data_IF_270626199563
#
_entry.id   IF_270626199563
#
_cell.length_a   1.000
_cell.length_b   1.000
_cell.length_c   1.000
_cell.angle_alpha   90.00
_cell.angle_beta   90.00
_cell.angle_gamma   90.00
#
_symmetry.space_group_name_H-M   'P 1'
#
loop_
_entity.id
_entity.type
_entity.pdbx_description
1 polymer ?
#
# COMPACT_ATOMS: atom_id res chain seq x y z
N UNK A 1 9.29 -11.98 69.64
CA UNK A 1 7.79 -12.33 69.54
C UNK A 1 7.83 -12.82 67.85
N UNK A 2 7.86 -14.16 67.01
CA UNK A 2 7.74 -14.87 66.20
C UNK A 2 6.44 -14.23 65.32
N UNK A 3 5.80 -13.61 64.50
CA UNK A 3 4.75 -13.80 63.67
C UNK A 3 5.08 -14.81 62.35
N UNK A 4 4.86 -15.66 61.91
CA UNK A 4 4.50 -16.27 60.58
C UNK A 4 3.28 -15.89 60.12
N UNK A 5 2.99 -15.76 58.83
CA UNK A 5 1.28 -15.47 57.97
C UNK A 5 1.79 -15.79 56.17
N UNK A 6 2.17 -16.84 55.93
CA UNK A 6 1.03 -16.91 54.73
C UNK A 6 0.73 -16.29 53.15
N UNK A 7 1.53 -16.37 52.29
CA UNK A 7 0.56 -15.93 50.75
C UNK A 7 0.02 -16.95 50.32
N UNK A 8 -1.42 -16.03 50.22
CA UNK A 8 -2.58 -17.06 49.14
C UNK A 8 -2.81 -15.97 47.68
N UNK A 9 -2.84 -16.61 46.11
CA UNK A 9 -3.34 -15.88 45.35
C UNK A 9 -5.04 -15.62 45.31
N UNK A 10 -4.83 -14.45 45.27
CA UNK A 10 -6.99 -14.06 44.82
C UNK A 10 -6.85 -13.93 43.46
N UNK A 11 -7.78 -14.43 43.10
CA UNK A 11 -7.96 -14.80 41.85
C UNK A 11 -9.64 -14.13 41.49
N UNK A 12 -9.49 -12.79 40.91
CA UNK A 12 -10.06 -12.05 40.39
C UNK A 12 -10.91 -12.25 38.99
N UNK A 13 -12.48 -12.47 39.72
CA UNK A 13 -13.64 -12.79 38.30
C UNK A 13 -13.94 -11.24 37.84
N UNK A 14 -13.97 -11.41 36.88
CA UNK A 14 -14.73 -9.73 35.79
C UNK A 14 -15.84 -10.38 35.55
N UNK A 15 -16.85 -10.14 36.04
CA UNK A 15 -18.53 -9.84 35.23
C UNK A 15 -18.35 -8.70 35.04
N UNK A 16 -18.86 -9.33 33.45
CA UNK A 16 -19.61 -8.16 32.19
C UNK A 16 -20.84 -7.85 32.44
N UNK A 17 -21.25 -6.51 32.99
CA UNK A 17 -22.45 -6.26 32.54
C UNK A 17 -23.11 -5.82 31.32
N UNK A 18 -24.09 -6.45 30.66
CA UNK A 18 -24.12 -5.34 29.27
C UNK A 18 -25.38 -4.61 29.79
N UNK A 19 -25.07 -3.33 29.13
CA UNK A 19 -26.76 -2.53 29.01
C UNK A 19 -27.46 -2.59 28.32
N UNK A 20 -29.29 -2.76 28.52
CA UNK A 20 -29.83 -2.59 27.64
C UNK A 20 -30.42 -1.62 27.64
N UNK A 21 -30.88 -0.67 26.32
CA UNK A 21 -31.46 -0.18 25.95
C UNK A 21 -32.83 -0.17 25.47
N UNK A 22 -34.05 0.63 25.39
CA UNK A 22 -35.55 0.24 24.84
C UNK A 22 -34.96 0.63 23.51
N UNK A 23 -35.63 0.01 22.32
CA UNK A 23 -35.33 0.23 21.15
C UNK A 23 -36.99 1.67 20.38
N UNK A 24 -36.68 2.63 20.01
CA UNK A 24 -37.41 3.04 19.64
C UNK A 24 -37.72 3.12 17.95
N UNK A 25 -39.13 2.64 17.53
CA UNK A 25 -39.47 2.13 15.97
C UNK A 25 -39.01 3.73 15.22
N UNK A 26 -38.16 3.79 14.43
CA UNK A 26 -37.84 4.94 13.17
C UNK A 26 -39.20 4.30 12.72
N UNK A 27 -39.83 5.23 11.80
CA UNK A 27 -40.46 4.80 10.25
C UNK A 27 -40.12 4.62 9.28
N UNK A 28 -40.42 3.21 8.44
CA UNK A 28 -39.99 3.55 7.21
C UNK A 28 -39.95 3.83 6.11
N UNK A 29 -39.14 4.64 5.66
CA UNK A 29 -38.94 4.74 4.09
C UNK A 29 -39.23 3.84 3.44
N UNK A 30 -39.89 3.49 2.10
CA UNK A 30 -39.84 2.67 1.39
C UNK A 30 -38.86 2.99 0.28
N UNK A 31 -38.12 2.13 -0.12
CA UNK A 31 -36.58 2.51 -0.81
C UNK A 31 -37.16 2.21 -2.25
N UNK A 32 -37.38 2.84 -3.52
CA UNK A 32 -37.42 2.57 -4.70
C UNK A 32 -35.93 2.14 -5.27
N UNK A 33 -35.88 0.94 -5.90
CA UNK A 33 -35.00 -0.16 -6.24
C UNK A 33 -34.17 -0.33 -5.31
N UNK A 34 -33.74 -1.63 -5.69
CA UNK A 34 -33.59 -3.02 -4.93
C UNK A 34 -31.76 -3.07 -4.73
N UNK A 35 -31.01 -2.40 -3.42
CA UNK A 35 -29.81 -3.19 -2.90
C UNK A 35 -29.47 -4.49 -2.56
N UNK A 36 -29.07 -4.86 -3.68
CA UNK A 36 -28.14 -6.65 -3.21
C UNK A 36 -26.87 -5.89 -2.01
N UNK A 37 -27.12 -6.35 -1.26
CA UNK A 37 -25.75 -6.20 -0.25
C UNK A 37 -24.97 -7.74 -0.80
N UNK A 38 -23.59 -7.43 -0.96
CA UNK A 38 -22.88 -8.59 -1.39
C UNK A 38 -22.26 -9.21 -0.01
N UNK A 39 -23.11 -10.08 1.00
CA UNK A 39 -22.92 -11.26 1.68
C UNK A 39 -23.41 -12.57 0.79
N UNK A 40 -22.28 -13.33 1.04
CA UNK A 40 -22.25 -14.76 0.20
C UNK A 40 -22.23 -15.06 -0.85
N UNK A 41 -20.34 -14.98 -1.13
CA UNK A 41 -19.91 -15.73 -2.31
C UNK A 41 -19.91 -17.04 -2.52
N UNK A 42 -20.79 -17.70 -2.77
CA UNK A 42 -20.46 -19.07 -2.61
C UNK A 42 -19.98 -19.66 -3.76
N UNK A 43 -18.64 -20.06 -3.75
CA UNK A 43 -17.84 -20.66 -4.93
C UNK A 43 -18.96 -22.31 -5.31
N UNK A 44 -19.23 -22.06 -6.46
CA UNK A 44 -20.25 -22.59 -7.20
C UNK A 44 -19.39 -23.47 -8.28
N UNK A 45 -18.62 -24.81 -7.68
CA UNK A 45 -18.42 -25.66 -8.70
C UNK A 45 -18.75 -25.73 -10.24
N UNK A 46 -18.38 -24.89 -11.31
CA UNK A 46 -18.89 -24.96 -12.24
C UNK A 46 -18.52 -26.23 -13.11
N UNK A 47 -19.63 -26.93 -13.16
CA UNK A 47 -19.82 -28.78 -14.05
C UNK A 47 -19.06 -28.87 -15.31
N UNK A 48 -18.01 -29.69 -15.13
CA UNK A 48 -16.88 -29.95 -16.34
C UNK A 48 -17.46 -29.76 -17.31
N UNK A 49 -17.89 -28.23 -17.89
CA UNK A 49 -18.26 -28.58 -19.78
C UNK A 49 -16.87 -29.65 -20.45
N UNK A 50 -17.23 -30.58 -20.59
CA UNK A 50 -15.97 -31.00 -21.67
C UNK A 50 -15.56 -30.30 -22.54
N UNK A 51 -14.43 -29.99 -22.92
CA UNK A 51 -13.69 -29.27 -24.01
C UNK A 51 -12.85 -30.88 -24.46
N UNK A 52 -13.83 -31.70 -25.63
CA UNK A 52 -13.33 -32.59 -25.83
C UNK A 52 -12.19 -32.17 -27.16
N UNK A 53 -11.01 -31.93 -26.53
CA UNK A 53 -10.11 -31.80 -27.45
C UNK A 53 -9.69 -33.50 -28.20
N UNK A 54 -9.61 -33.99 -29.44
CA UNK A 54 -9.42 -34.97 -30.16
C UNK A 54 -7.94 -34.61 -29.89
N UNK A 55 -7.40 -35.90 -29.16
CA UNK A 55 -6.66 -36.58 -29.16
C UNK A 55 -6.15 -37.73 -27.74
N UNK A 56 -6.42 -39.11 -28.62
CA UNK A 56 -6.22 -40.27 -27.65
C UNK A 56 -4.98 -40.63 -27.51
N UNK A 57 -4.70 -40.87 -26.02
CA UNK A 57 -3.86 -41.11 -25.33
C UNK A 57 -4.87 -41.40 -23.85
N UNK A 58 -4.45 -43.15 -23.35
CA UNK A 58 -4.63 -43.86 -22.67
C UNK A 58 -5.17 -43.25 -20.69
N UNK A 59 -6.04 -43.68 -20.42
CA UNK A 59 -6.46 -43.66 -19.09
C UNK A 59 -5.62 -44.20 -18.32
N UNK A 60 -5.04 -43.44 -17.66
CA UNK A 60 -4.19 -43.98 -16.41
C UNK A 60 -4.92 -43.61 -15.13
N UNK A 61 -5.53 -44.60 -14.30
CA UNK A 61 -6.13 -44.19 -12.78
C UNK A 61 -5.06 -43.53 -12.16
N UNK A 62 -5.65 -42.40 -11.33
CA UNK A 62 -5.35 -41.36 -10.56
C UNK A 62 -4.86 -39.94 -10.77
N UNK A 63 -5.75 -39.55 -10.43
CA UNK A 63 -6.36 -37.79 -11.05
C UNK A 63 -6.54 -37.49 -9.73
N UNK A 64 -5.68 -36.96 -8.97
CA UNK A 64 -6.01 -36.05 -7.68
C UNK A 64 -6.74 -34.97 -8.31
N UNK A 65 -7.75 -34.85 -7.66
CA UNK A 65 -8.89 -33.79 -8.48
C UNK A 65 -7.77 -32.23 -7.83
N UNK A 66 -7.74 -31.78 -9.04
CA UNK A 66 -7.01 -30.05 -9.08
C UNK A 66 -7.45 -29.21 -7.44
N UNK A 67 -6.58 -29.50 -6.79
CA UNK A 67 -6.74 -28.45 -5.55
C UNK A 67 -7.10 -26.76 -6.25
N UNK A 68 -8.30 -26.77 -5.35
CA UNK A 68 -8.92 -25.29 -6.11
C UNK A 68 -7.94 -24.36 -5.50
N UNK A 69 -7.19 -23.66 -5.79
CA UNK A 69 -6.14 -22.52 -4.89
C UNK A 69 -7.05 -21.57 -5.23
N UNK A 70 -7.45 -21.45 -4.51
CA UNK A 70 -8.60 -20.11 -3.76
C UNK A 70 -7.25 -19.60 -2.79
N UNK A 71 -6.66 -18.88 -3.32
CA UNK A 71 -6.01 -17.72 -2.90
C UNK A 71 -6.83 -16.83 -2.38
N UNK A 72 -7.56 -16.60 -1.41
CA UNK A 72 -8.60 -15.55 -1.14
C UNK A 72 -7.01 -14.93 -0.37
N UNK A 73 -7.19 -13.92 -1.53
CA UNK A 73 -5.94 -12.86 -0.82
C UNK A 73 -6.98 -11.55 -0.42
N UNK A 74 -7.02 -11.76 1.56
CA UNK A 74 -8.08 -10.92 1.79
C UNK A 74 -6.57 -9.38 1.89
N UNK A 75 -5.99 -8.99 1.01
CA UNK A 75 -5.15 -8.07 0.75
C UNK A 75 -5.44 -7.50 -0.47
N UNK A 76 -6.07 -6.48 -0.90
CA UNK A 76 -6.33 -5.97 -2.29
C UNK A 76 -4.62 -5.98 -2.98
N UNK A 77 -4.74 -6.14 -4.05
CA UNK A 77 -3.14 -6.10 -4.54
C UNK A 77 -2.94 -4.57 -5.46
N UNK A 78 -4.47 -4.15 -5.27
CA UNK A 78 -4.08 -2.27 -5.85
C UNK A 78 -3.87 -1.46 -4.67
N UNK A 79 -2.74 -0.69 -5.16
CA UNK A 79 -2.59 0.42 -3.74
C UNK A 79 -3.73 1.57 -3.76
N UNK A 80 -3.81 1.81 -3.14
CA UNK A 80 -5.01 3.00 -2.88
C UNK A 80 -4.02 4.30 -3.33
N UNK A 81 -5.23 5.56 -3.26
CA UNK A 81 -4.68 6.82 -3.75
C UNK A 81 -3.39 7.29 -2.36
N UNK A 82 -2.41 8.03 -2.97
CA UNK A 82 -0.92 8.26 -1.96
C UNK A 82 -1.45 9.60 -1.88
N UNK A 83 -0.30 9.91 -0.39
CA UNK A 83 -0.54 11.47 -0.16
C UNK A 83 -0.09 12.29 -1.03
N UNK A 84 0.34 12.24 -2.18
CA UNK A 84 0.65 13.47 -3.19
C UNK A 84 -0.80 13.67 -3.87
N UNK A 85 -1.08 14.66 -4.36
CA UNK A 85 -1.74 15.39 -4.94
C UNK A 85 -1.81 14.49 -6.51
N UNK A 86 -2.45 13.81 -7.28
CA UNK A 86 -2.15 13.34 -7.88
C UNK A 86 -2.42 13.93 -9.17
N UNK A 87 -3.20 15.08 -9.22
CA UNK A 87 -3.36 16.02 -10.54
C UNK A 87 -2.22 16.79 -11.06
N UNK A 88 -1.75 15.94 -12.30
CA UNK A 88 -0.59 16.27 -12.68
C UNK A 88 0.42 15.82 -12.84
N UNK A 89 0.35 14.80 -11.73
CA UNK A 89 1.50 13.80 -11.54
C UNK A 89 1.43 12.86 -12.84
N UNK A 90 2.75 12.57 -13.67
CA UNK A 90 2.89 11.02 -14.30
C UNK A 90 2.91 9.80 -13.76
N UNK A 91 2.40 9.04 -14.59
CA UNK A 91 1.87 7.43 -14.08
C UNK A 91 2.50 6.88 -12.90
N UNK A 92 3.95 6.57 -13.69
CA UNK A 92 5.37 6.44 -12.68
C UNK A 92 5.95 7.10 -11.57
N UNK A 93 5.34 8.63 -11.56
CA UNK A 93 5.49 9.29 -10.04
C UNK A 93 4.57 9.11 -9.57
N UNK A 94 3.10 8.44 -9.72
CA UNK A 94 1.80 8.18 -9.28
C UNK A 94 2.28 6.87 -8.55
N UNK A 95 2.73 6.29 -8.97
CA UNK A 95 2.78 4.57 -8.86
C UNK A 95 4.29 4.50 -7.49
N UNK A 96 4.66 5.53 -7.57
CA UNK A 96 6.00 5.33 -6.76
C UNK A 96 5.53 6.47 -5.76
N UNK A 97 4.45 7.95 -5.59
CA UNK A 97 3.92 8.15 -4.55
C UNK A 97 3.01 7.07 -3.57
N UNK A 98 2.24 6.12 -4.21
CA UNK A 98 1.55 5.18 -4.11
C UNK A 98 1.90 4.06 -3.12
N UNK A 99 3.07 3.50 -3.78
CA UNK A 99 3.91 3.19 -2.89
C UNK A 99 5.28 3.27 -2.05
N UNK A 100 5.39 4.12 -1.80
CA UNK A 100 5.75 5.33 -0.65
C UNK A 100 4.71 5.06 0.57
N UNK A 101 4.11 5.96 0.47
CA UNK A 101 2.41 5.94 1.25
C UNK A 101 2.41 4.82 1.90
N UNK A 102 2.07 3.60 1.61
CA UNK A 102 2.10 2.39 1.64
C UNK A 102 3.07 2.11 2.56
N UNK A 103 4.08 1.52 2.41
CA UNK A 103 4.85 1.14 2.55
C UNK A 103 5.63 2.15 3.83
N UNK A 104 5.52 2.92 4.11
CA UNK A 104 6.17 4.15 4.95
C UNK A 104 4.95 4.97 5.42
N UNK A 105 4.34 4.23 6.44
CA UNK A 105 3.51 5.00 7.34
C UNK A 105 3.34 5.78 7.97
N UNK A 106 4.78 6.36 8.62
CA UNK A 106 5.38 7.28 9.26
C UNK A 106 5.26 8.25 8.63
N UNK A 107 5.42 8.68 6.97
CA UNK A 107 5.22 9.79 6.34
C UNK A 107 4.06 9.92 6.49
N UNK A 108 3.50 11.50 6.27
CA UNK A 108 2.46 12.46 6.61
C UNK A 108 2.11 13.13 5.12
N UNK A 109 3.13 13.64 4.77
CA UNK A 109 2.89 14.43 3.75
C UNK A 109 3.70 14.10 2.49
N UNK A 110 3.92 13.95 1.12
CA UNK A 110 4.77 14.12 0.49
C UNK A 110 4.29 15.35 -1.20
N UNK A 111 5.09 16.14 -1.43
CA UNK A 111 4.81 17.14 -2.27
C UNK A 111 4.73 16.67 -3.43
N UNK A 112 4.62 17.45 -4.92
CA UNK A 112 4.16 16.59 -5.63
C UNK A 112 4.40 17.87 -6.74
N UNK A 113 3.19 18.06 -7.71
CA UNK A 113 3.48 19.32 -8.83
C UNK A 113 3.24 20.78 -8.37
N UNK A 114 3.53 21.43 -8.96
CA UNK A 114 4.31 22.49 -8.58
C UNK A 114 4.65 23.98 -9.36
N UNK A 115 4.71 24.83 -9.25
CA UNK A 115 5.46 25.71 -10.04
C UNK A 115 6.93 25.62 -9.55
N UNK A 116 7.88 25.49 -10.11
CA UNK A 116 9.14 24.97 -9.89
C UNK A 116 10.59 26.06 -11.20
N UNK A 117 11.48 26.60 -11.35
CA UNK A 117 12.57 26.69 -12.03
C UNK A 117 13.15 25.67 -12.54
N UNK A 118 12.63 24.19 -12.31
CA UNK A 118 13.67 23.33 -12.76
C UNK A 118 12.55 21.95 -13.70
N UNK A 119 12.20 21.80 -14.39
CA UNK A 119 10.79 20.88 -15.09
C UNK A 119 10.07 19.82 -14.17
N UNK A 120 10.99 19.34 -13.45
CA UNK A 120 10.77 18.11 -12.83
C UNK A 120 8.92 18.05 -11.86
N UNK A 121 8.79 19.00 -11.45
CA UNK A 121 7.73 19.44 -10.44
C UNK A 121 6.45 19.99 -11.67
N UNK A 122 6.84 21.00 -12.16
CA UNK A 122 5.93 21.58 -12.93
C UNK A 122 5.30 20.30 -13.92
N UNK A 123 6.10 19.42 -13.92
CA UNK A 123 5.79 18.46 -15.64
C UNK A 123 5.25 17.33 -15.08
N UNK A 124 5.19 17.12 -13.23
CA UNK A 124 4.73 15.95 -12.51
C UNK A 124 5.56 15.11 -12.56
N UNK A 125 6.59 14.86 -12.88
CA UNK A 125 7.36 14.04 -13.03
C UNK A 125 8.51 13.56 -11.31
N UNK A 126 7.82 14.73 -10.48
CA UNK A 126 8.84 14.55 -9.24
C UNK A 126 8.28 14.63 -8.06
N UNK A 127 8.60 13.65 -6.76
CA UNK A 127 8.00 13.87 -5.88
C UNK A 127 8.66 14.36 -4.56
N UNK A 128 8.54 15.03 -3.23
CA UNK A 128 8.99 15.85 -2.08
C UNK A 128 8.60 15.04 -0.99
N UNK A 129 9.08 14.01 -0.88
CA UNK A 129 8.53 12.56 0.19
C UNK A 129 9.38 13.13 1.91
N UNK A 130 8.27 14.33 2.67
CA UNK A 130 8.57 14.77 4.00
C UNK A 130 9.00 13.87 5.16
N UNK A 131 10.16 14.14 5.47
CA UNK A 131 10.99 13.23 6.59
C UNK A 131 10.65 13.68 8.03
N UNK A 132 9.50 13.44 8.75
CA UNK A 132 9.50 13.80 10.26
C UNK A 132 10.85 13.89 10.81
N UNK A 133 11.09 14.62 11.85
CA UNK A 133 12.28 15.31 12.83
C UNK A 133 13.34 14.94 11.64
N UNK A 134 13.65 15.82 10.73
CA UNK A 134 14.69 15.22 9.61
C UNK A 134 16.22 15.25 10.12
N UNK A 135 16.41 15.95 11.16
CA UNK A 135 17.22 16.15 11.80
C UNK A 135 17.73 15.03 12.54
N UNK A 136 16.90 14.30 13.41
CA UNK A 136 17.12 13.07 14.30
C UNK A 136 17.95 12.07 13.56
N UNK A 137 18.48 11.04 14.82
CA UNK A 137 19.00 9.74 13.78
C UNK A 137 17.57 8.64 13.53
N UNK A 138 16.42 8.67 13.97
CA UNK A 138 15.43 8.27 13.36
C UNK A 138 14.98 8.76 11.89
N UNK A 139 14.73 10.30 11.85
CA UNK A 139 14.52 10.70 10.67
C UNK A 139 15.44 10.43 9.53
N UNK A 140 16.64 10.73 10.22
CA UNK A 140 17.63 10.32 8.82
C UNK A 140 17.86 9.29 8.64
N UNK A 141 17.74 7.89 9.61
CA UNK A 141 17.81 6.07 8.89
C UNK A 141 16.14 6.35 7.95
N UNK A 142 15.06 6.54 8.39
CA UNK A 142 14.38 6.87 7.84
C UNK A 142 14.32 7.09 6.09
N UNK A 143 14.64 8.79 5.83
CA UNK A 143 14.63 8.86 5.10
C UNK A 143 16.25 7.90 3.58
N UNK A 144 16.94 7.11 4.54
CA UNK A 144 17.55 6.28 3.96
C UNK A 144 17.18 5.48 3.75
N UNK A 145 16.29 5.06 4.36
CA UNK A 145 15.50 3.59 3.96
C UNK A 145 14.58 3.98 2.80
N UNK A 146 13.96 5.45 2.62
CA UNK A 146 13.00 5.50 1.80
C UNK A 146 14.11 5.76 0.46
N UNK A 147 15.22 5.77 0.44
CA UNK A 147 15.97 5.99 -1.07
C UNK A 147 16.47 4.88 -1.44
N UNK A 148 16.75 4.02 -0.18
CA UNK A 148 16.94 2.40 -0.33
C UNK A 148 16.07 1.67 -1.16
N UNK A 149 14.47 1.93 -1.01
CA UNK A 149 13.41 1.32 -1.70
C UNK A 149 13.15 1.85 -3.10
N UNK A 150 13.21 3.04 -2.63
CA UNK A 150 12.78 3.89 -4.30
C UNK A 150 14.19 3.20 -5.31
N UNK A 151 15.51 3.35 -4.66
CA UNK A 151 16.51 2.58 -5.96
C UNK A 151 15.79 1.31 -5.77
N UNK A 152 16.11 0.42 -5.18
CA UNK A 152 15.47 -0.64 -5.03
C UNK A 152 14.71 -1.10 -6.55
N UNK A 153 13.72 -0.18 -5.93
CA UNK A 153 12.68 -0.28 -7.27
C UNK A 153 12.62 0.36 -8.44
N UNK A 154 13.84 0.61 -8.71
CA UNK A 154 14.13 1.98 -9.36
C UNK A 154 13.44 1.67 -10.89
N UNK A 155 13.64 -0.10 -11.56
CA UNK A 155 13.29 -0.57 -12.88
C UNK A 155 11.42 -0.12 -13.00
N UNK A 156 10.95 -0.73 -11.65
CA UNK A 156 9.48 -0.55 -11.18
C UNK A 156 8.86 0.92 -11.63
N UNK A 157 9.42 1.95 -10.96
CA UNK A 157 9.28 3.19 -10.77
C UNK A 157 9.70 3.91 -11.52
N UNK A 158 10.50 3.20 -12.44
CA UNK A 158 11.19 4.34 -13.71
C UNK A 158 11.74 5.27 -13.14
N UNK A 159 12.64 5.24 -12.30
CA UNK A 159 13.69 6.31 -11.56
C UNK A 159 14.51 6.51 -12.15
N UNK A 160 14.62 8.44 -12.42
CA UNK A 160 15.72 8.87 -13.13
C UNK A 160 16.86 9.21 -11.96
N UNK A 161 16.41 9.35 -10.60
CA UNK A 161 16.88 9.89 -9.16
C UNK A 161 16.59 10.10 -8.32
N UNK A 162 16.86 10.21 -7.09
CA UNK A 162 16.18 10.78 -5.66
C UNK A 162 17.71 11.35 -4.98
N UNK A 163 17.35 12.47 -3.82
CA UNK A 163 18.26 13.20 -3.94
C UNK A 163 17.83 13.25 -2.36
N UNK A 164 18.99 13.24 -1.27
CA UNK A 164 18.93 13.37 0.24
C UNK A 164 20.17 13.11 0.75
N UNK A 165 19.86 14.63 1.67
CA UNK A 165 20.95 14.98 2.56
C UNK A 165 22.41 15.08 1.97
N UNK A 166 22.58 16.02 0.57
CA UNK A 166 23.94 16.41 -0.10
C UNK A 166 24.30 14.97 -0.92
N UNK A 167 23.14 14.09 -1.10
CA UNK A 167 23.70 12.26 -2.30
C UNK A 167 22.12 12.63 -3.10
N UNK A 168 23.13 12.59 -4.29
CA UNK A 168 22.56 12.45 -5.77
C UNK A 168 22.35 10.92 -6.00
N UNK A 169 21.70 10.21 -6.09
CA UNK A 169 21.38 8.86 -5.97
C UNK A 169 20.68 8.40 -7.55
N UNK A 170 21.81 7.79 -8.28
CA UNK A 170 20.42 7.40 -9.46
C UNK A 170 20.76 5.55 -9.53
N UNK A 171 19.89 4.82 -10.69
CA UNK A 171 20.30 3.36 -10.67
C UNK A 171 21.80 3.00 -10.95
N UNK A 172 22.64 3.83 -11.42
CA UNK A 172 23.75 4.08 -12.02
C UNK A 172 24.98 3.71 -10.23
N UNK A 173 24.20 4.15 -9.02
CA UNK A 173 25.15 4.23 -8.16
C UNK A 173 24.76 5.55 -7.40
N UNK A 174 25.43 5.89 -6.51
CA UNK A 174 25.49 7.40 -5.63
C UNK A 174 26.60 8.13 -5.49
N UNK A 175 26.42 9.58 -5.57
CA UNK A 175 27.73 10.19 -5.92
C UNK A 175 27.32 11.54 -4.77
N UNK A 176 28.21 12.29 -4.16
CA UNK A 176 28.61 13.78 -3.00
C UNK A 176 27.49 14.24 -4.38
N UNK A 177 26.70 15.55 -3.85
CA UNK A 177 26.51 16.46 -4.10
C UNK A 177 26.59 17.79 -3.57
N UNK A 178 26.16 18.68 -4.37
CA UNK A 178 25.61 20.25 -3.55
C UNK A 178 24.13 20.59 -3.13
N UNK A 179 23.38 19.84 -3.60
CA UNK A 179 22.01 19.79 -3.88
C UNK A 179 21.24 19.83 -2.51
N UNK A 180 21.68 20.07 -1.47
CA UNK A 180 20.96 19.85 -0.40
C UNK A 180 19.76 19.01 -0.21
N UNK A 181 18.40 19.27 0.48
CA UNK A 181 17.46 18.02 0.63
C UNK A 181 18.29 17.59 2.27
N UNK A 182 17.63 18.20 3.56
CA UNK A 182 17.90 17.68 4.54
C UNK A 182 16.32 17.35 5.55
N UNK A 183 15.18 17.73 4.81
CA UNK A 183 14.12 17.98 5.17
C UNK A 183 13.18 16.79 4.48
N UNK A 184 13.68 16.19 3.17
CA UNK A 184 12.81 15.86 2.15
C UNK A 184 14.04 14.68 1.60
N UNK A 185 13.23 13.35 1.13
CA UNK A 185 13.73 13.31 0.02
C UNK A 185 13.11 13.34 -1.36
N UNK A 186 13.45 13.91 -1.81
CA UNK A 186 13.47 14.20 -3.60
C UNK A 186 13.59 12.93 -4.20
N UNK A 187 12.13 12.70 -5.25
CA UNK A 187 12.41 11.62 -5.67
C UNK A 187 12.31 12.11 -7.30
N UNK A 188 13.02 12.04 -8.38
CA UNK A 188 12.24 12.46 -9.68
C UNK A 188 12.08 11.08 -10.66
N UNK A 189 11.08 10.71 -11.23
CA UNK A 189 11.09 9.56 -12.21
C UNK A 189 11.10 10.02 -13.76
N UNK A 190 11.45 8.93 -14.99
CA UNK A 190 11.42 9.24 -16.28
C UNK A 190 10.10 9.35 -16.50
N UNK A 191 8.97 9.90 -15.88
CA UNK A 191 7.38 9.66 -16.20
C UNK A 191 6.80 8.56 -16.41
N UNK A 192 5.79 8.81 -17.49
CA UNK A 192 4.87 7.61 -17.81
C UNK A 192 3.68 8.22 -18.81
N UNK A 193 3.79 9.38 -18.95
CA UNK A 193 2.41 10.27 -19.38
C UNK A 193 1.77 10.45 -18.28
N UNK A 194 0.60 11.51 -18.54
CA UNK A 194 -0.26 11.46 -17.84
C UNK A 194 -1.22 10.30 -17.71
N UNK A 195 -2.21 10.35 -16.71
CA UNK A 195 -3.12 9.11 -16.84
C UNK A 195 -4.01 9.27 -17.43
N UNK A 196 -4.78 8.43 -18.13
CA UNK A 196 -5.69 8.23 -18.65
C UNK A 196 -7.23 7.59 -17.99
N UNK A 197 -6.81 6.71 -17.16
CA UNK A 197 -8.10 6.07 -16.10
C UNK A 197 -7.86 4.83 -16.55
N UNK A 198 -7.52 4.21 -16.89
CA UNK A 198 -7.19 2.87 -17.35
C UNK A 198 -6.01 2.20 -16.68
N UNK A 199 -4.98 3.04 -15.74
CA UNK A 199 -3.93 2.59 -14.95
C UNK A 199 -3.99 1.75 -13.95
N UNK A 200 -3.28 0.86 -14.06
CA UNK A 200 -3.59 -0.17 -12.68
C UNK A 200 -1.76 0.49 -11.46
N UNK A 201 -2.34 0.31 -10.39
CA UNK A 201 -1.00 0.62 -9.52
C UNK A 201 -1.32 -0.41 -8.95
N UNK A 202 -0.40 -1.52 -8.61
CA UNK A 202 0.13 -2.60 -8.04
C UNK A 202 1.12 -2.78 -6.69
N UNK A 203 1.00 -3.08 -5.63
CA UNK A 203 2.35 -3.32 -5.01
C UNK A 203 2.67 -4.60 -4.87
N UNK A 204 4.22 -4.66 -4.85
CA UNK A 204 5.03 -5.46 -5.09
C UNK A 204 5.24 -6.65 -4.43
#
# INVERSE_FOLDING_TARGET
>A
MLLAGVLAPAAVFFAAAGDVSPFVPRHTVQPVIGDTSPCCVEIVSAKPMGIVLASDVSRGDGMDAPLAASRYHTRSRFLPAGLAPERGLQVRTILASRSISAKFPQIHEIGGVRPDALPWHPLGLALDVMIPNPQSAEGIALGNEIVAYVMKNAKRFRIQDAIWRGVYYTPGGAQPSRLGHYDHVHVTTTGGGYPKGDEMYLAD
#
